data_IF_347165911495
#
_entry.id   IF_347165911495
#
_cell.length_a   1.000
_cell.length_b   1.000
_cell.length_c   1.000
_cell.angle_alpha   90.00
_cell.angle_beta   90.00
_cell.angle_gamma   90.00
#
_symmetry.space_group_name_H-M   'P 1'
#
loop_
_entity.id
_entity.type
_entity.pdbx_description
1 polymer ?
#
# COMPACT_ATOMS: atom_id res chain seq x y z
N UNK A 1 -11.18 -22.42 1.30
CA UNK A 1 -9.96 -22.39 2.15
C UNK A 1 -9.32 -23.25 1.23
N UNK A 2 -9.12 -23.77 0.59
CA UNK A 2 -8.31 -24.47 -0.79
C UNK A 2 -7.66 -24.21 -1.63
N UNK A 3 -7.67 -22.64 -1.80
CA UNK A 3 -6.72 -22.06 -3.27
C UNK A 3 -5.38 -22.18 -2.47
N UNK A 4 -4.92 -22.05 -1.50
CA UNK A 4 -3.00 -21.67 -0.76
C UNK A 4 -2.26 -22.81 -1.18
N UNK A 5 -2.45 -23.88 -1.40
CA UNK A 5 -1.64 -25.06 -1.24
C UNK A 5 -0.78 -25.65 -2.11
N UNK A 6 -0.84 -24.79 -4.06
CA UNK A 6 -0.47 -25.61 -4.91
C UNK A 6 0.24 -24.82 -5.81
N UNK A 7 1.03 -23.79 -5.23
CA UNK A 7 1.89 -23.23 -6.10
C UNK A 7 2.86 -22.92 -4.77
N UNK A 8 3.84 -23.49 -4.73
CA UNK A 8 5.86 -22.92 -4.63
C UNK A 8 6.14 -24.49 -4.50
N UNK A 9 6.75 -24.80 -5.68
CA UNK A 9 8.03 -25.99 -5.37
C UNK A 9 8.27 -26.76 -4.38
N UNK A 10 7.86 -27.90 -4.20
CA UNK A 10 8.30 -28.76 -3.31
C UNK A 10 9.03 -28.84 -2.05
N UNK A 11 9.04 -27.65 -1.07
CA UNK A 11 9.75 -27.52 -0.45
C UNK A 11 8.30 -27.42 0.87
N UNK A 12 8.11 -27.86 2.07
CA UNK A 12 7.45 -27.70 2.94
C UNK A 12 8.13 -27.12 3.99
N UNK A 13 7.86 -25.54 3.68
CA UNK A 13 8.08 -24.76 5.16
C UNK A 13 7.22 -24.90 6.44
N UNK A 14 7.56 -25.98 7.07
CA UNK A 14 7.37 -26.63 8.20
C UNK A 14 6.94 -25.81 8.99
N UNK A 15 6.06 -24.81 9.25
CA UNK A 15 5.16 -24.41 10.75
C UNK A 15 5.08 -25.70 11.13
N UNK A 16 5.57 -26.22 12.12
CA UNK A 16 4.85 -27.07 13.03
C UNK A 16 5.46 -26.52 14.36
N UNK A 17 4.80 -26.03 14.37
CA UNK A 17 4.08 -24.98 15.96
C UNK A 17 2.90 -24.59 16.41
N UNK A 18 2.67 -24.69 17.64
CA UNK A 18 1.38 -23.69 18.00
C UNK A 18 0.65 -22.57 17.05
N UNK A 19 -0.47 -22.39 16.50
CA UNK A 19 -0.69 -21.11 15.90
C UNK A 19 -0.48 -20.07 16.18
N UNK A 20 0.44 -18.86 15.26
CA UNK A 20 0.88 -17.98 16.20
C UNK A 20 -0.17 -16.79 16.28
N UNK A 21 0.43 -16.08 16.79
CA UNK A 21 -0.83 -15.17 17.48
C UNK A 21 -0.33 -14.32 16.43
N UNK A 22 -2.08 -13.77 16.48
CA UNK A 22 -2.63 -12.65 15.01
C UNK A 22 -2.37 -11.38 15.92
N UNK A 23 -1.51 -9.96 15.12
CA UNK A 23 -1.23 -8.97 15.34
C UNK A 23 -2.21 -7.97 14.04
N UNK A 24 -2.46 -7.12 14.72
CA UNK A 24 -3.21 -5.74 14.21
C UNK A 24 -2.51 -5.06 14.35
N UNK A 25 -1.88 -4.41 12.92
CA UNK A 25 -1.34 -3.19 12.80
C UNK A 25 -2.29 -2.27 12.03
N UNK A 26 -3.01 -1.33 12.83
CA UNK A 26 -3.94 -0.21 12.39
C UNK A 26 -3.14 1.27 12.59
N UNK A 27 -3.85 2.16 12.29
CA UNK A 27 -3.58 3.68 12.38
C UNK A 27 -3.09 3.70 14.24
N UNK A 28 -4.04 3.19 15.06
CA UNK A 28 -3.63 3.33 16.78
C UNK A 28 -2.09 3.03 16.87
N UNK A 29 -1.93 1.73 16.53
CA UNK A 29 -0.73 0.68 16.89
C UNK A 29 0.29 1.89 15.47
N UNK A 30 0.10 2.15 14.74
CA UNK A 30 1.26 2.90 13.78
C UNK A 30 1.46 4.18 14.47
N UNK A 31 1.04 4.72 14.99
CA UNK A 31 1.02 5.90 15.00
C UNK A 31 1.01 6.94 14.00
N UNK A 32 2.71 7.39 13.83
CA UNK A 32 3.27 8.12 12.76
C UNK A 32 3.55 7.40 11.05
N UNK A 33 3.34 7.52 10.52
CA UNK A 33 3.98 6.51 9.02
C UNK A 33 5.45 7.35 8.89
N UNK A 34 6.11 6.44 8.35
CA UNK A 34 7.09 6.46 7.47
C UNK A 34 7.30 6.90 6.51
N UNK A 35 8.22 7.50 5.95
CA UNK A 35 8.13 8.31 4.21
C UNK A 35 9.51 7.40 3.38
N UNK A 36 10.50 6.96 4.36
CA UNK A 36 11.77 6.76 3.99
C UNK A 36 12.34 5.16 4.31
N UNK A 37 12.68 4.14 3.73
CA UNK A 37 13.51 3.08 4.11
C UNK A 37 14.71 2.86 5.17
N UNK A 38 14.83 1.94 5.81
CA UNK A 38 16.14 2.65 6.52
C UNK A 38 16.31 2.37 8.32
N UNK A 39 17.40 2.13 8.84
CA UNK A 39 16.90 1.86 10.21
C UNK A 39 16.74 3.50 10.74
N UNK A 40 16.12 4.15 10.67
CA UNK A 40 15.78 5.56 10.77
C UNK A 40 14.72 4.88 12.22
N UNK A 41 13.73 4.26 11.56
CA UNK A 41 12.12 4.36 12.00
C UNK A 41 12.63 3.13 13.17
N UNK A 42 12.14 3.28 14.69
CA UNK A 42 11.66 2.20 15.44
C UNK A 42 10.61 1.45 15.18
N UNK A 43 10.74 0.30 15.37
CA UNK A 43 9.53 -1.16 14.99
C UNK A 43 8.14 -0.30 15.79
N UNK A 44 7.40 -0.38 15.31
CA UNK A 44 6.49 -0.15 15.87
C UNK A 44 5.48 -1.49 16.61
N UNK A 45 5.98 -2.64 16.08
CA UNK A 45 5.18 -4.01 16.61
C UNK A 45 6.58 -5.07 16.39
N UNK A 46 6.38 -5.85 17.56
CA UNK A 46 7.46 -6.99 17.54
C UNK A 46 6.56 -8.31 17.52
N UNK A 47 6.97 -8.78 16.89
CA UNK A 47 6.28 -10.83 15.95
C UNK A 47 7.44 -11.66 16.32
N UNK A 48 6.86 -12.68 16.07
CA UNK A 48 7.46 -14.02 16.30
C UNK A 48 7.50 -14.68 15.12
N UNK A 49 8.48 -15.47 14.52
CA UNK A 49 8.38 -16.51 13.33
C UNK A 49 6.92 -17.22 13.62
N UNK A 50 6.24 -17.23 12.57
CA UNK A 50 4.82 -18.35 12.18
C UNK A 50 3.28 -17.35 12.96
N UNK A 51 3.78 -15.87 13.35
CA UNK A 51 2.77 -14.69 13.78
C UNK A 51 2.46 -14.37 12.82
N UNK A 52 0.80 -14.10 12.70
CA UNK A 52 -0.07 -13.20 11.29
C UNK A 52 -0.01 -12.19 11.97
N UNK A 53 0.39 -11.09 10.79
CA UNK A 53 -0.15 -9.71 10.52
C UNK A 53 -1.61 -9.01 10.33
N UNK A 54 -2.08 -8.46 10.58
CA UNK A 54 -3.07 -7.92 9.77
C UNK A 54 -2.90 -6.56 10.06
N UNK A 55 -2.35 -5.81 8.75
CA UNK A 55 -1.91 -4.60 8.46
C UNK A 55 -2.92 -3.85 8.03
N UNK A 56 -3.14 -2.56 8.19
CA UNK A 56 -4.28 -1.43 7.74
C UNK A 56 -3.46 -0.39 6.95
N UNK A 57 -3.15 -0.62 5.89
CA UNK A 57 -2.38 0.37 5.27
C UNK A 57 -2.85 1.67 4.36
N UNK A 58 -2.39 3.01 4.21
CA UNK A 58 -2.91 3.98 3.89
C UNK A 58 -2.91 3.62 2.20
N UNK A 59 -4.05 4.54 1.74
CA UNK A 59 -3.33 5.41 0.12
C UNK A 59 -2.11 6.25 -0.31
N UNK A 60 -1.59 6.23 -1.10
CA UNK A 60 -0.63 6.99 -1.42
C UNK A 60 -0.10 8.40 -0.85
N UNK A 61 -1.86 8.96 -1.21
CA UNK A 61 -1.60 10.52 -0.60
C UNK A 61 -1.99 10.31 0.69
N UNK A 62 -1.81 9.60 1.88
CA UNK A 62 -2.43 9.70 3.44
C UNK A 62 -3.61 9.99 3.79
N UNK A 63 -4.06 9.19 2.89
CA UNK A 63 -5.66 9.63 2.88
C UNK A 63 -6.21 10.89 2.84
N UNK A 64 -5.69 12.05 2.48
CA UNK A 64 -6.11 13.45 2.53
C UNK A 64 -7.02 13.92 1.07
N UNK A 65 -6.75 13.25 0.60
CA UNK A 65 -7.49 13.05 -0.75
C UNK A 65 -9.16 12.67 -1.02
N UNK A 66 -9.99 12.91 -0.68
CA UNK A 66 -11.10 12.55 -0.29
C UNK A 66 -12.29 12.62 -1.15
N UNK A 67 -12.22 13.63 -2.29
CA UNK A 67 -13.31 14.07 -3.27
C UNK A 67 -12.38 14.08 -4.32
N UNK A 68 -12.72 14.50 -5.30
CA UNK A 68 -12.26 15.20 -6.70
C UNK A 68 -11.97 16.75 -7.08
N UNK A 69 -12.33 17.23 -5.58
CA UNK A 69 -11.92 18.83 -5.34
C UNK A 69 -11.07 18.76 -4.65
N UNK A 70 -10.48 17.62 -3.89
CA UNK A 70 -8.84 18.16 -2.89
C UNK A 70 -7.93 17.73 -4.22
N UNK A 71 -7.56 19.00 -4.69
CA UNK A 71 -6.15 19.14 -5.52
C UNK A 71 -5.41 18.77 -4.67
N UNK A 72 -4.49 18.11 -5.36
CA UNK A 72 -2.91 17.40 -4.51
C UNK A 72 -2.06 18.91 -4.45
N UNK A 73 -1.84 19.64 -5.16
CA UNK A 73 -1.19 21.46 -4.74
C UNK A 73 -1.82 21.81 -3.53
N UNK A 74 -2.53 21.72 -3.09
CA UNK A 74 -3.71 22.27 -1.97
C UNK A 74 -3.55 21.29 -0.91
N UNK A 75 -3.15 20.03 -0.73
CA UNK A 75 -3.36 19.18 0.38
C UNK A 75 -1.94 18.13 0.40
N UNK A 76 -1.33 17.79 -0.17
CA UNK A 76 -0.12 17.30 -0.43
C UNK A 76 0.76 18.11 0.07
N UNK A 77 1.92 17.67 1.21
CA UNK A 77 3.11 18.07 1.31
C UNK A 77 4.48 17.36 0.82
N UNK A 78 4.97 17.90 -0.31
CA UNK A 78 5.62 17.16 -0.90
C UNK A 78 7.15 16.74 -0.05
N UNK A 79 7.70 15.71 0.01
CA UNK A 79 7.77 15.33 -0.44
C UNK A 79 7.39 13.61 -0.08
N UNK A 80 6.43 14.08 1.07
CA UNK A 80 5.69 13.26 1.88
C UNK A 80 4.11 12.54 1.43
N UNK A 81 4.67 11.47 0.34
CA UNK A 81 3.81 10.87 -0.25
C UNK A 81 3.83 9.32 -0.10
N UNK A 82 3.25 8.57 -0.41
CA UNK A 82 3.38 6.92 0.04
C UNK A 82 4.12 6.26 1.34
N UNK A 83 2.80 6.91 2.67
CA UNK A 83 2.92 6.60 4.05
C UNK A 83 3.45 5.03 3.75
N UNK A 84 4.16 4.86 4.65
CA UNK A 84 5.24 3.19 5.00
C UNK A 84 4.31 2.69 6.36
N UNK A 85 3.48 1.34 6.32
CA UNK A 85 3.21 0.95 8.00
C UNK A 85 4.55 -0.33 8.26
N UNK A 86 5.01 0.33 9.86
CA UNK A 86 5.85 -0.61 10.52
C UNK A 86 6.82 0.81 10.87
N UNK A 87 8.31 -0.36 11.01
CA UNK A 87 8.55 -1.37 10.82
C UNK A 87 7.99 -2.37 11.96
N UNK A 88 7.95 -3.43 11.39
CA UNK A 88 7.97 -4.50 12.58
C UNK A 88 8.92 -5.33 12.35
N UNK A 89 9.41 -5.63 13.74
CA UNK A 89 10.68 -6.47 14.02
C UNK A 89 10.33 -7.66 14.30
N UNK A 90 11.24 -8.67 13.33
CA UNK A 90 10.87 -9.91 13.74
C UNK A 90 11.91 -10.67 15.11
N UNK A 91 11.41 -11.29 15.70
CA UNK A 91 12.16 -11.51 17.14
C UNK A 91 12.77 -12.66 16.79
N UNK A 92 14.15 -12.73 17.34
CA UNK A 92 15.29 -13.58 17.12
C UNK A 92 16.36 -13.57 15.29
N UNK A 93 15.68 -12.69 14.55
CA UNK A 93 16.43 -12.06 12.87
C UNK A 93 17.69 -11.26 13.19
N UNK A 94 18.43 -11.90 12.60
CA UNK A 94 19.95 -10.72 12.65
C UNK A 94 19.94 -10.34 10.87
N UNK A 95 20.88 -9.80 10.93
CA UNK A 95 21.49 -9.33 9.37
C UNK A 95 21.77 -10.99 8.44
N UNK A 96 21.84 -10.52 7.48
CA UNK A 96 21.66 -11.82 6.57
C UNK A 96 21.39 -12.85 6.64
N UNK A 97 20.21 -13.13 7.73
CA UNK A 97 18.84 -13.98 7.60
C UNK A 97 17.90 -13.22 6.34
N UNK A 98 17.85 -14.95 5.70
CA UNK A 98 16.40 -14.84 4.75
C UNK A 98 15.37 -14.80 5.65
N UNK A 99 14.20 -13.63 5.47
CA UNK A 99 12.93 -14.08 5.83
C UNK A 99 12.18 -14.50 4.75
N UNK A 100 11.44 -15.26 5.21
CA UNK A 100 10.02 -15.20 3.75
C UNK A 100 8.59 -14.98 4.73
N UNK A 101 7.83 -14.21 3.85
CA UNK A 101 6.87 -13.42 4.31
C UNK A 101 5.96 -14.19 3.13
N UNK A 102 4.84 -14.52 4.30
CA UNK A 102 3.20 -15.46 3.09
C UNK A 102 2.58 -14.26 3.29
N UNK A 103 1.89 -14.02 1.94
CA UNK A 103 0.59 -12.93 1.72
C UNK A 103 -0.45 -14.18 1.70
N UNK A 104 -1.17 -13.86 2.61
CA UNK A 104 -2.73 -14.50 2.89
C UNK A 104 -3.66 -14.40 1.90
N UNK A 105 -3.90 -12.67 1.96
CA UNK A 105 -4.95 -12.49 1.31
C UNK A 105 -4.54 -10.91 1.61
N UNK A 106 -5.15 -9.75 0.34
CA UNK A 106 -5.14 -8.69 0.09
C UNK A 106 -6.34 -8.25 -0.13
N UNK A 107 -7.07 -7.27 0.42
CA UNK A 107 -8.65 -6.79 0.29
C UNK A 107 -8.29 -5.13 0.39
N UNK A 108 -9.11 -4.80 -0.56
CA UNK A 108 -9.61 -3.13 -0.24
C UNK A 108 -10.30 -3.22 1.19
N UNK A 109 -9.23 -1.60 1.89
CA UNK A 109 -10.31 -1.09 3.30
C UNK A 109 -11.22 -0.77 2.85
N UNK A 110 -12.33 -1.04 3.99
CA UNK A 110 -13.44 -0.46 4.12
C UNK A 110 -14.43 -0.89 3.36
N UNK A 111 -16.22 -0.39 3.54
CA UNK A 111 -17.23 -1.25 3.11
C UNK A 111 -18.04 -0.64 1.93
N UNK A 112 -16.85 0.47 1.55
CA UNK A 112 -17.25 0.97 -0.02
C UNK A 112 -15.80 1.26 -0.76
N UNK A 113 -15.00 0.83 -0.89
CA UNK A 113 -13.63 1.02 -1.28
C UNK A 113 -13.08 2.11 -2.31
N UNK A 114 -12.76 2.78 -2.35
CA UNK A 114 -12.17 3.69 -3.64
C UNK A 114 -10.92 4.12 -3.86
N UNK A 115 -10.37 3.60 -5.28
CA UNK A 115 -9.41 3.80 -5.19
C UNK A 115 -9.44 5.50 -5.78
N UNK A 116 -7.93 6.08 -5.82
CA UNK A 116 -7.61 7.46 -6.39
C UNK A 116 -6.96 7.96 -7.13
N UNK A 117 -7.23 8.25 -8.28
CA UNK A 117 -5.45 8.55 -9.31
C UNK A 117 -5.69 10.22 -9.23
N UNK A 118 -4.53 10.65 -9.55
CA UNK A 118 -4.32 12.09 -9.60
C UNK A 118 -3.13 12.43 -10.25
N UNK A 119 -3.06 13.86 -11.28
CA UNK A 119 -2.47 14.27 -12.06
C UNK A 119 -1.66 15.32 -10.79
N UNK A 120 -0.65 15.34 -10.69
CA UNK A 120 0.35 16.18 -9.69
C UNK A 120 0.69 17.23 -10.46
N UNK A 121 0.94 18.10 -10.09
CA UNK A 121 1.40 19.38 -10.84
C UNK A 121 2.95 18.80 -11.02
N UNK A 122 4.49 18.62 -11.85
CA UNK A 122 5.54 18.96 -11.60
C UNK A 122 5.78 17.58 -10.93
N UNK A 123 4.98 16.38 -11.28
CA UNK A 123 5.36 15.25 -10.85
C UNK A 123 5.03 14.27 -11.87
N UNK A 124 5.75 13.47 -12.46
CA UNK A 124 5.07 12.13 -13.67
C UNK A 124 5.89 12.47 -14.97
N UNK A 125 6.18 11.63 -16.11
CA UNK A 125 6.48 11.52 -17.22
C UNK A 125 6.32 12.53 -18.31
N UNK A 126 4.48 12.98 -17.85
CA UNK A 126 4.06 14.12 -18.75
C UNK A 126 3.55 14.94 -18.34
N UNK A 127 4.47 15.88 -17.37
CA UNK A 127 4.27 17.30 -16.61
C UNK A 127 5.65 17.75 -16.58
N UNK A 128 5.66 19.24 -17.11
CA UNK A 128 6.81 19.82 -17.04
C UNK A 128 7.16 19.92 -15.75
N UNK A 129 7.91 19.65 -15.52
CA UNK A 129 9.02 20.44 -14.39
C UNK A 129 9.97 21.50 -14.75
N UNK A 130 10.61 22.19 -13.43
CA UNK A 130 11.31 23.41 -13.40
C UNK A 130 13.04 22.75 -14.06
N UNK A 131 13.31 21.54 -14.41
CA UNK A 131 14.29 20.98 -15.16
C UNK A 131 13.87 20.30 -16.62
N UNK A 132 12.94 20.10 -16.68
CA UNK A 132 12.45 19.51 -18.27
C UNK A 132 11.82 20.42 -18.82
N UNK A 133 12.04 20.59 -19.84
CA UNK A 133 10.77 21.51 -20.61
C UNK A 133 10.34 20.62 -21.61
N UNK A 134 8.75 20.48 -21.28
CA UNK A 134 7.54 19.59 -22.46
C UNK A 134 7.30 20.29 -23.59
N UNK A 135 7.36 19.31 -25.00
CA UNK A 135 7.12 19.83 -25.96
C UNK A 135 5.14 19.76 -26.22
N UNK A 136 4.32 19.56 -25.35
CA UNK A 136 3.15 20.17 -25.35
C UNK A 136 3.10 20.59 -23.59
N UNK A 137 1.52 21.76 -23.75
CA UNK A 137 1.56 21.97 -23.03
C UNK A 137 1.33 21.08 -21.28
N UNK A 138 1.95 22.03 -20.40
CA UNK A 138 0.97 20.71 -18.92
C UNK A 138 -0.22 20.54 -18.73
N UNK A 139 -0.18 19.19 -18.32
CA UNK A 139 -1.78 18.57 -18.01
C UNK A 139 -2.34 19.62 -17.15
N UNK A 140 -3.55 19.65 -17.13
CA UNK A 140 -4.25 20.55 -15.70
C UNK A 140 -4.49 19.60 -14.70
N UNK A 141 -3.49 19.88 -13.16
CA UNK A 141 -3.90 19.48 -12.17
C UNK A 141 -5.63 18.61 -11.66
N UNK A 142 -5.70 17.33 -11.91
CA UNK A 142 -6.83 16.33 -11.62
C UNK A 142 -6.87 15.15 -10.83
N UNK A 143 -8.13 15.30 -9.98
CA UNK A 143 -8.43 13.98 -9.18
C UNK A 143 -9.48 13.28 -9.95
N UNK A 144 -9.34 11.71 -9.66
CA UNK A 144 -10.14 11.11 -10.12
C UNK A 144 -10.37 9.86 -8.83
N UNK A 145 -11.59 9.35 -8.36
CA UNK A 145 -12.45 8.55 -7.88
C UNK A 145 -12.82 7.16 -8.17
N UNK A 146 -12.68 6.20 -7.81
CA UNK A 146 -12.78 4.93 -8.70
C UNK A 146 -13.70 3.80 -7.71
N UNK A 147 -14.93 3.49 -7.89
CA UNK A 147 -15.16 2.69 -6.64
C UNK A 147 -14.97 1.60 -7.10
N UNK A 148 -14.33 0.57 -6.04
CA UNK A 148 -14.29 -1.01 -6.48
C UNK A 148 -15.65 -1.44 -6.17
N UNK A 149 -15.97 -2.56 -6.69
CA UNK A 149 -16.70 -3.62 -6.30
C UNK A 149 -16.35 -4.69 -6.57
N UNK A 150 -17.78 -5.57 -6.15
CA UNK A 150 -17.33 -7.31 -6.84
C UNK A 150 -16.95 -7.41 -8.54
N UNK A 151 -17.17 -6.56 -8.84
CA UNK A 151 -17.37 -6.90 -10.18
C UNK A 151 -15.90 -5.72 -11.34
N UNK A 152 -15.11 -5.35 -10.36
CA UNK A 152 -14.04 -4.68 -10.20
C UNK A 152 -14.05 -3.45 -10.38
N UNK A 153 -13.50 -2.31 -10.89
CA UNK A 153 -13.03 -0.76 -10.59
C UNK A 153 -14.17 -0.30 -11.94
N UNK A 154 -14.93 0.47 -11.41
CA UNK A 154 -15.19 0.91 -11.93
C UNK A 154 -15.07 2.32 -12.75
N UNK A 155 -14.49 2.73 -13.76
CA UNK A 155 -13.75 3.51 -14.58
C UNK A 155 -14.66 4.74 -14.77
N UNK A 156 -15.59 4.09 -15.30
CA UNK A 156 -16.65 5.07 -15.93
C UNK A 156 -17.74 4.15 -16.31
N UNK A 157 -19.33 5.10 -16.74
CA UNK A 157 -20.34 4.23 -16.82
C UNK A 157 -19.95 3.31 -17.99
N UNK A 158 -19.30 3.36 -19.01
CA UNK A 158 -19.04 2.22 -20.25
C UNK A 158 -17.61 1.33 -19.65
N UNK A 159 -16.95 1.56 -18.67
CA UNK A 159 -15.77 1.12 -18.48
C UNK A 159 -15.61 0.26 -17.22
N UNK A 160 -15.34 -1.02 -17.17
CA UNK A 160 -15.07 -1.51 -15.52
C UNK A 160 -13.76 -2.56 -15.71
N UNK A 161 -12.91 -2.18 -15.33
CA UNK A 161 -11.73 -2.40 -15.35
C UNK A 161 -11.85 -3.89 -14.46
N UNK A 162 -10.61 -5.07 -14.56
CA UNK A 162 -11.10 -6.43 -13.29
C UNK A 162 -10.26 -5.81 -12.34
N UNK A 163 -10.28 -6.31 -11.36
CA UNK A 163 -9.59 -5.87 -9.96
C UNK A 163 -9.45 -7.20 -9.49
N UNK A 164 -7.42 -6.70 -9.52
CA UNK A 164 -6.64 -8.19 -8.67
C UNK A 164 -5.91 -7.28 -7.48
N UNK A 165 -6.32 -7.66 -6.36
CA UNK A 165 -5.59 -6.06 -5.20
C UNK A 165 -4.25 -6.78 -5.15
N UNK A 166 -3.09 -5.79 -5.09
CA UNK A 166 -2.09 -6.07 -4.95
C UNK A 166 -1.50 -4.65 -4.30
N UNK A 167 -0.40 -5.10 -3.34
CA UNK A 167 0.07 -4.24 -2.31
C UNK A 167 1.50 -3.57 -3.27
N UNK A 168 1.93 -2.76 -3.18
CA UNK A 168 3.28 -1.69 -3.26
C UNK A 168 3.93 -2.03 -2.35
N UNK A 169 5.35 -1.95 -2.34
CA UNK A 169 6.32 -1.87 -1.54
C UNK A 169 7.35 -0.69 -1.32
#
# INVERSE_FOLDING_TARGET
MAWLEQSYMGRKAVARGNAGKTHLLNKAVQGNYHYVYGPYAKPVLAIRPGDIVVAETEDAFGGVIKTEQDLPSQKLTMPFVNPQCGPIALEGAEPGDVLCVHIHSIFPRGPQPVGTSALIPEFGGLVSNGQTAMLNPPLPERVMKYHVTEQGVKFNDRITLPYEPFIGT
#
